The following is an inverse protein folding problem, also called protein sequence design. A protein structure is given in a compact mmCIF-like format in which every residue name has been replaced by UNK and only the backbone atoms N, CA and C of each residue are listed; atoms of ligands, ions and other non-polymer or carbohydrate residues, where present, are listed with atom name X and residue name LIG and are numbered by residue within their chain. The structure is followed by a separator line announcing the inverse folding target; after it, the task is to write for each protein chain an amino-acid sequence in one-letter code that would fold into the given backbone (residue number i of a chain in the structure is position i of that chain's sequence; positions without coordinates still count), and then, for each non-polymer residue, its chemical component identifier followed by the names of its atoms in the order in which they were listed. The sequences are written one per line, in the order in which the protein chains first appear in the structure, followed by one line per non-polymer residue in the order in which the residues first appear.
data_IF_624958541422
#
_entry.id   IF_624958541422
#
_cell.length_a   1.000
_cell.length_b   1.000
_cell.length_c   1.000
_cell.angle_alpha   90.00
_cell.angle_beta   90.00
_cell.angle_gamma   90.00
#
_symmetry.space_group_name_H-M   'P 1'
#
loop_
_entity.id
_entity.type
_entity.pdbx_description
1 polymer ?
#
# COMPACT_ATOMS: atom_id res chain seq x y z
N UNK A 1 -24.21 -24.12 -8.22
CA UNK A 1 -23.55 -23.03 -8.34
C UNK A 1 -22.25 -23.38 -7.11
N UNK A 2 -21.40 -23.67 -7.39
CA UNK A 2 -20.28 -23.77 -6.23
C UNK A 2 -19.77 -22.75 -5.49
N UNK A 3 -20.21 -22.80 -3.90
CA UNK A 3 -20.38 -21.77 -3.51
C UNK A 3 -18.90 -21.00 -2.93
N UNK A 4 -18.95 -19.57 -3.30
CA UNK A 4 -17.73 -18.95 -3.54
C UNK A 4 -16.41 -19.18 -2.43
N UNK A 5 -17.28 -19.63 -1.29
CA UNK A 5 -16.53 -20.10 0.05
C UNK A 5 -15.63 -21.22 -0.62
N UNK A 6 -16.43 -21.96 -1.12
CA UNK A 6 -15.94 -23.60 -1.24
C UNK A 6 -14.75 -23.39 -2.41
N UNK A 7 -14.98 -22.39 -3.64
CA UNK A 7 -13.89 -22.40 -4.85
C UNK A 7 -12.68 -21.46 -3.67
N UNK A 8 -12.68 -20.52 -3.24
CA UNK A 8 -11.58 -19.60 -2.50
C UNK A 8 -10.92 -21.21 -1.51
N UNK A 9 -11.29 -22.23 -0.95
CA UNK A 9 -10.94 -22.93 -0.19
C UNK A 9 -9.97 -23.93 -1.08
N UNK A 10 -10.85 -24.34 -2.00
CA UNK A 10 -10.35 -25.19 -3.23
C UNK A 10 -9.27 -24.71 -3.93
N UNK A 11 -9.06 -22.99 -4.20
CA UNK A 11 -8.19 -22.26 -4.88
C UNK A 11 -6.81 -22.09 -3.94
N UNK A 12 -6.74 -22.81 -2.81
CA UNK A 12 -5.67 -22.10 -1.72
C UNK A 12 -4.84 -24.10 -1.05
N UNK A 13 -5.71 -24.91 -1.68
CA UNK A 13 -5.97 -26.31 -1.03
C UNK A 13 -4.92 -27.02 -2.57
N UNK A 14 -5.36 -26.84 -3.76
CA UNK A 14 -5.40 -27.67 -5.08
C UNK A 14 -4.82 -26.78 -6.10
N UNK A 15 -3.70 -27.54 -7.13
CA UNK A 15 -3.75 -29.18 -6.73
C UNK A 15 -2.75 -29.32 -5.44
N UNK A 16 -1.90 -27.93 -5.16
CA UNK A 16 -0.83 -28.79 -4.38
C UNK A 16 -1.12 -27.30 -3.57
N UNK A 17 -1.14 -27.30 -2.06
CA UNK A 17 -1.27 -26.33 -1.17
C UNK A 17 -0.25 -25.39 -1.42
N UNK A 18 -0.89 -24.18 -0.59
CA UNK A 18 -0.07 -22.72 -1.42
C UNK A 18 -0.08 -22.04 -2.20
N UNK A 19 0.43 -20.68 -2.85
CA UNK A 19 0.72 -19.96 -3.28
C UNK A 19 2.03 -20.09 -4.46
N UNK A 20 3.09 -20.23 -3.59
CA UNK A 20 4.38 -19.89 -4.00
C UNK A 20 4.76 -21.08 -4.01
N UNK A 21 6.25 -20.98 -4.86
CA UNK A 21 6.91 -22.50 -4.69
C UNK A 21 8.56 -21.75 -4.81
N UNK A 22 9.73 -22.47 -4.18
CA UNK A 22 11.14 -21.95 -4.61
C UNK A 22 10.96 -22.60 -5.90
N UNK A 23 12.39 -22.04 -7.26
CA UNK A 23 12.87 -22.27 -8.30
C UNK A 23 14.12 -22.66 -8.21
N UNK A 24 14.94 -23.24 -9.14
CA UNK A 24 16.07 -22.42 -9.14
C UNK A 24 16.00 -21.78 -10.66
N UNK A 25 17.59 -20.44 -10.35
CA UNK A 25 17.81 -20.12 -11.33
C UNK A 25 19.10 -20.46 -12.44
N UNK A 26 19.89 -21.21 -11.85
CA UNK A 26 20.73 -21.81 -12.22
C UNK A 26 20.56 -23.69 -12.84
N UNK A 27 21.55 -24.32 -13.56
CA UNK A 27 21.53 -25.32 -13.99
C UNK A 27 22.49 -26.58 -12.61
N UNK A 28 21.74 -27.53 -12.15
CA UNK A 28 22.58 -28.50 -11.42
C UNK A 28 22.48 -29.62 -11.72
N UNK A 29 22.55 -30.02 -13.51
CA UNK A 29 22.47 -31.54 -13.79
C UNK A 29 23.54 -32.45 -13.86
N UNK A 30 24.61 -31.70 -13.69
CA UNK A 30 25.97 -32.40 -13.92
C UNK A 30 26.92 -32.07 -12.32
N UNK A 31 27.80 -32.93 -12.48
CA UNK A 31 28.56 -32.97 -11.02
C UNK A 31 29.91 -31.58 -11.27
N UNK A 32 29.99 -30.91 -12.26
CA UNK A 32 30.86 -29.63 -12.50
C UNK A 32 29.71 -28.43 -11.71
N UNK A 33 28.30 -28.52 -12.28
CA UNK A 33 27.37 -27.49 -11.77
C UNK A 33 27.53 -27.78 -10.39
N UNK A 34 27.33 -29.30 -9.46
CA UNK A 34 27.19 -28.82 -8.00
C UNK A 34 28.46 -28.82 -7.44
N UNK A 35 29.52 -28.86 -7.72
CA UNK A 35 31.23 -28.26 -7.70
C UNK A 35 31.16 -26.59 -7.96
N UNK A 36 30.46 -25.79 -8.41
CA UNK A 36 30.48 -24.99 -8.56
C UNK A 36 29.70 -23.90 -8.19
N UNK A 37 28.04 -24.89 -7.78
CA UNK A 37 27.15 -24.53 -7.19
C UNK A 37 27.05 -24.49 -5.60
N UNK A 38 27.99 -25.69 -5.15
CA UNK A 38 28.46 -25.69 -3.82
C UNK A 38 29.74 -26.10 -3.30
N UNK A 39 30.41 -27.50 -2.98
CA UNK A 39 31.59 -27.37 -2.74
C UNK A 39 32.40 -27.98 -3.77
N UNK A 40 33.69 -27.32 -4.21
CA UNK A 40 33.95 -26.17 -3.45
C UNK A 40 34.02 -24.86 -3.87
N UNK A 41 33.33 -24.39 -5.02
CA UNK A 41 32.82 -23.83 -5.96
C UNK A 41 32.61 -22.47 -5.74
N UNK A 42 31.30 -22.47 -4.06
CA UNK A 42 30.45 -21.56 -3.30
C UNK A 42 31.56 -20.86 -2.67
N UNK A 43 32.94 -21.53 -2.07
CA UNK A 43 33.92 -20.62 -1.04
C UNK A 43 34.36 -19.19 -1.90
N UNK A 44 34.67 -19.26 -3.54
CA UNK A 44 34.81 -17.90 -3.94
C UNK A 44 33.68 -16.38 -3.55
N UNK A 45 32.36 -17.08 -3.96
CA UNK A 45 31.81 -15.78 -3.67
C UNK A 45 32.00 -15.76 -2.23
N UNK A 46 31.70 -16.17 -1.16
CA UNK A 46 31.91 -16.56 0.31
C UNK A 46 33.01 -15.49 0.53
N UNK A 47 34.65 -15.50 -0.14
CA UNK A 47 35.44 -14.72 -0.10
C UNK A 47 35.12 -13.02 -0.68
N UNK A 48 34.77 -13.21 -2.07
CA UNK A 48 34.63 -11.94 -2.38
C UNK A 48 33.57 -10.98 -1.23
N UNK A 49 32.49 -11.52 -0.97
CA UNK A 49 31.35 -10.96 -0.28
C UNK A 49 32.05 -10.65 1.63
N UNK A 50 32.95 -11.12 1.67
CA UNK A 50 33.75 -11.01 3.26
C UNK A 50 34.94 -10.17 2.79
N UNK A 51 35.27 -9.77 2.04
CA UNK A 51 36.24 -8.56 1.54
C UNK A 51 35.22 -7.32 0.98
N UNK A 52 33.96 -7.73 0.33
CA UNK A 52 33.42 -6.29 0.28
C UNK A 52 31.68 -6.59 0.34
N UNK A 53 31.18 -6.50 1.22
CA UNK A 53 29.86 -6.66 1.93
C UNK A 53 28.78 -6.58 0.45
N UNK A 54 28.86 -5.52 0.15
CA UNK A 54 28.27 -5.34 -1.22
C UNK A 54 27.67 -6.07 -2.29
N UNK A 55 28.98 -6.88 -2.36
CA UNK A 55 28.80 -8.22 -3.66
C UNK A 55 28.00 -9.52 -3.48
N UNK A 56 27.25 -8.98 -1.84
CA UNK A 56 26.32 -9.93 -1.68
C UNK A 56 24.92 -9.90 -2.44
N UNK A 57 24.92 -8.44 -3.30
CA UNK A 57 23.73 -8.52 -4.45
C UNK A 57 24.20 -9.22 -5.97
N UNK A 58 25.80 -9.15 -6.13
CA UNK A 58 26.44 -9.69 -7.30
C UNK A 58 25.86 -11.48 -6.89
N UNK A 59 26.26 -11.53 -6.15
CA UNK A 59 26.31 -13.09 -5.56
C UNK A 59 25.36 -13.93 -5.46
N UNK A 60 24.28 -13.31 -5.17
CA UNK A 60 22.76 -13.87 -3.82
C UNK A 60 21.62 -13.39 -4.66
N UNK A 61 20.75 -14.05 -4.59
CA UNK A 61 19.41 -13.35 -4.70
C UNK A 61 18.66 -12.15 -3.34
N UNK A 62 19.31 -11.52 -2.57
CA UNK A 62 19.15 -10.35 -2.26
C UNK A 62 18.94 -8.93 -2.09
N UNK A 63 19.21 -9.14 -3.79
CA UNK A 63 18.66 -7.55 -3.98
C UNK A 63 17.40 -7.90 -5.11
N UNK A 64 16.94 -8.75 -4.87
CA UNK A 64 15.45 -9.26 -5.72
C UNK A 64 14.33 -9.66 -4.54
N UNK A 65 15.22 -9.77 -3.71
CA UNK A 65 14.08 -10.96 -2.50
C UNK A 65 13.87 -9.52 -1.78
N UNK A 66 12.09 -10.15 -1.37
CA UNK A 66 11.53 -8.90 0.30
C UNK A 66 11.21 -9.98 0.77
N UNK A 67 10.48 -9.64 2.31
CA UNK A 67 10.75 -10.14 3.04
C UNK A 67 8.94 -9.65 3.50
N UNK A 68 8.17 -10.28 3.32
CA UNK A 68 6.85 -10.44 3.81
C UNK A 68 6.46 -10.53 5.44
N UNK A 69 6.46 -9.95 6.20
CA UNK A 69 6.44 -9.87 7.65
C UNK A 69 5.30 -9.24 8.58
N UNK A 70 4.59 -10.24 9.31
CA UNK A 70 3.31 -10.09 9.98
C UNK A 70 3.00 -10.52 11.26
N UNK A 71 2.57 -10.31 12.04
CA UNK A 71 2.44 -10.59 13.34
C UNK A 71 0.62 -10.92 13.65
N UNK A 72 0.00 -11.09 12.68
CA UNK A 72 -1.05 -11.03 12.82
C UNK A 72 -2.50 -10.81 13.39
N UNK A 73 -1.92 -9.33 14.02
CA UNK A 73 -2.84 -8.75 15.19
C UNK A 73 -3.66 -7.59 14.26
N UNK A 74 -3.72 -7.80 12.76
CA UNK A 74 -4.85 -6.88 12.44
C UNK A 74 -5.38 -7.58 11.04
N UNK A 75 -5.38 -9.19 10.87
CA UNK A 75 -6.08 -9.68 9.51
C UNK A 75 -6.89 -8.94 9.14
N UNK A 76 -6.67 -7.96 7.87
CA UNK A 76 -8.24 -7.85 7.38
C UNK A 76 -9.13 -6.82 8.07
N UNK A 77 -10.89 -7.71 7.70
CA UNK A 77 -11.26 -7.06 8.64
C UNK A 77 -11.43 -8.03 9.92
N UNK A 78 -10.96 -9.45 10.10
CA UNK A 78 -10.99 -10.17 11.01
C UNK A 78 -10.30 -9.89 12.08
N UNK A 79 -9.60 -9.20 12.42
CA UNK A 79 -8.56 -8.32 13.56
C UNK A 79 -7.67 -9.64 14.21
N UNK A 80 -7.53 -9.86 15.55
CA UNK A 80 -6.15 -10.47 15.67
C UNK A 80 -6.71 -12.04 16.05
N UNK A 81 -6.21 -12.67 15.12
CA UNK A 81 -6.51 -14.03 14.81
C UNK A 81 -4.83 -14.85 15.31
N UNK A 82 -3.84 -14.29 15.04
CA UNK A 82 -2.46 -14.68 15.35
C UNK A 82 -2.07 -14.96 13.93
N UNK A 83 -0.40 -14.97 14.26
CA UNK A 83 0.38 -15.41 12.41
C UNK A 83 0.17 -16.41 11.78
N UNK A 84 -0.33 -17.42 12.74
CA UNK A 84 -0.27 -18.43 11.50
C UNK A 84 -1.55 -18.33 10.69
N UNK A 85 -2.91 -18.09 11.23
CA UNK A 85 -3.54 -17.18 10.48
C UNK A 85 -3.97 -16.35 9.47
N UNK A 86 -2.51 -15.55 9.40
CA UNK A 86 -2.19 -14.13 8.66
C UNK A 86 -1.26 -15.56 7.15
N UNK A 87 -1.02 -16.39 7.61
CA UNK A 87 -0.01 -17.12 6.32
C UNK A 87 -0.68 -16.74 5.20
N UNK A 88 -2.18 -17.10 4.98
CA UNK A 88 -2.73 -17.32 3.50
C UNK A 88 -2.79 -16.08 3.08
N UNK A 89 -2.94 -14.92 3.62
CA UNK A 89 -2.66 -13.74 3.28
C UNK A 89 -1.31 -13.21 2.88
N UNK A 90 -0.27 -13.58 3.14
CA UNK A 90 1.33 -13.18 3.29
C UNK A 90 1.72 -13.94 1.74
N UNK A 91 1.24 -15.02 1.44
CA UNK A 91 1.45 -16.22 0.68
C UNK A 91 0.41 -15.37 -0.74
N UNK A 92 -0.44 -14.22 -0.40
CA UNK A 92 -1.17 -13.82 -1.33
C UNK A 92 -0.44 -12.20 -1.34
N UNK A 93 0.31 -12.10 -0.47
CA UNK A 93 1.67 -10.95 -0.76
C UNK A 93 2.56 -11.16 -1.82
N UNK A 94 3.13 -12.14 -1.23
CA UNK A 94 4.14 -12.72 -2.14
C UNK A 94 4.11 -13.12 -3.84
N UNK A 95 2.15 -13.67 -4.06
CA UNK A 95 2.24 -14.15 -5.01
C UNK A 95 2.13 -12.59 -6.02
N UNK A 96 1.67 -11.77 -5.52
CA UNK A 96 1.36 -10.33 -6.14
C UNK A 96 2.55 -9.42 -6.16
N UNK A 97 3.92 -9.86 -5.36
CA UNK A 97 5.02 -9.26 -5.76
C UNK A 97 5.80 -10.00 -7.11
N UNK A 98 5.93 -11.31 -6.67
CA UNK A 98 6.07 -11.96 -8.21
C UNK A 98 5.11 -11.84 -9.26
N UNK A 99 4.09 -11.64 -9.46
CA UNK A 99 2.98 -11.55 -10.61
C UNK A 99 3.16 -10.30 -11.15
N UNK A 100 3.28 -9.37 -10.80
CA UNK A 100 3.33 -7.97 -10.81
C UNK A 100 4.29 -6.91 -10.90
N UNK A 101 5.46 -7.20 -10.05
CA UNK A 101 6.85 -6.74 -10.18
C UNK A 101 8.44 -7.60 -10.15
N UNK A 102 7.75 -8.88 -10.65
CA UNK A 102 9.13 -10.15 -10.58
C UNK A 102 9.94 -9.96 -9.36
N UNK A 103 9.58 -9.61 -7.98
CA UNK A 103 9.84 -9.55 -7.01
C UNK A 103 10.12 -11.07 -6.42
N UNK A 104 11.05 -11.73 -6.02
CA UNK A 104 11.07 -12.99 -5.23
C UNK A 104 10.13 -12.57 -3.53
N UNK A 105 9.73 -12.65 -3.04
CA UNK A 105 9.21 -12.76 -1.80
C UNK A 105 9.05 -14.49 -0.61
N UNK A 106 9.83 -14.22 0.51
CA UNK A 106 9.25 -14.88 1.52
C UNK A 106 8.54 -14.05 2.87
N UNK A 107 7.31 -15.14 3.09
CA UNK A 107 6.74 -14.58 4.30
C UNK A 107 7.15 -15.30 5.70
N UNK A 108 6.85 -14.05 6.46
CA UNK A 108 7.68 -14.75 7.32
C UNK A 108 6.91 -14.09 8.80
N UNK A 109 5.72 -15.07 9.44
CA UNK A 109 4.60 -14.66 10.38
C UNK A 109 5.17 -15.17 11.79
N UNK A 110 5.73 -14.33 12.59
CA UNK A 110 6.73 -14.18 13.85
C UNK A 110 5.45 -13.96 15.07
N UNK A 111 6.00 -14.84 15.73
CA UNK A 111 5.19 -15.12 17.00
C UNK A 111 6.28 -14.16 18.09
N UNK A 112 5.31 -13.80 19.04
CA UNK A 112 5.92 -12.48 19.99
C UNK A 112 5.46 -12.27 21.45
N UNK A 113 6.28 -12.03 22.38
CA UNK A 113 5.40 -11.73 23.46
C UNK A 113 5.60 -10.72 23.90
N UNK A 114 6.34 -9.28 23.18
CA UNK A 114 6.52 -7.83 23.40
C UNK A 114 6.72 -7.17 21.81
N UNK A 115 6.51 -5.71 21.57
CA UNK A 115 6.94 -5.10 20.49
C UNK A 115 8.70 -5.26 20.55
N UNK A 116 9.08 -5.10 21.15
CA UNK A 116 10.51 -5.01 20.98
C UNK A 116 11.37 -6.43 20.32
N UNK A 117 10.64 -7.52 21.13
CA UNK A 117 11.27 -8.80 20.47
C UNK A 117 10.55 -9.15 19.14
N UNK A 118 9.46 -8.25 18.85
CA UNK A 118 9.14 -8.65 17.13
C UNK A 118 10.17 -7.67 16.14
N UNK A 119 10.70 -6.60 16.62
CA UNK A 119 11.92 -5.50 16.44
C UNK A 119 13.03 -6.50 16.10
N UNK A 120 13.14 -6.77 17.22
CA UNK A 120 14.78 -7.82 17.55
C UNK A 120 14.45 -8.66 16.26
N UNK A 121 13.43 -9.29 16.52
CA UNK A 121 13.42 -10.81 15.89
C UNK A 121 13.97 -10.47 13.92
N UNK A 122 12.80 -9.33 13.48
CA UNK A 122 12.97 -8.68 12.14
C UNK A 122 14.42 -8.13 12.30
N UNK A 123 14.93 -7.25 12.89
CA UNK A 123 16.50 -6.82 12.86
C UNK A 123 17.46 -7.62 12.12
N UNK A 124 17.31 -8.79 12.97
CA UNK A 124 18.37 -9.79 13.25
C UNK A 124 18.92 -10.62 11.85
N UNK A 125 17.14 -10.47 11.35
CA UNK A 125 16.92 -11.16 9.50
C UNK A 125 17.02 -10.11 8.24
N UNK A 126 17.05 -9.15 8.66
CA UNK A 126 16.85 -8.11 7.68
C UNK A 126 18.02 -8.19 6.62
N UNK A 127 19.07 -8.55 7.00
CA UNK A 127 20.26 -8.78 6.00
C UNK A 127 19.87 -9.14 4.92
N UNK A 128 19.07 -10.52 4.95
CA UNK A 128 18.85 -11.78 3.74
C UNK A 128 18.25 -10.73 3.24
N UNK A 129 17.66 -9.79 3.14
CA UNK A 129 16.65 -9.75 2.19
C UNK A 129 17.09 -8.01 1.60
N UNK A 130 16.37 -7.78 0.52
CA UNK A 130 17.00 -6.39 0.05
C UNK A 130 15.74 -5.75 0.41
N UNK A 131 14.72 -5.97 1.12
CA UNK A 131 13.58 -5.34 1.86
C UNK A 131 12.53 -5.92 2.45
N UNK A 132 12.06 -5.10 3.47
CA UNK A 132 10.85 -5.55 4.36
C UNK A 132 9.37 -4.62 3.89
N UNK A 133 8.63 -5.76 3.43
CA UNK A 133 6.84 -5.13 3.84
C UNK A 133 6.08 -5.78 5.22
N UNK A 134 6.31 -5.03 6.02
CA UNK A 134 5.32 -5.10 7.45
C UNK A 134 3.87 -5.12 6.64
N UNK A 135 3.08 -5.81 7.54
CA UNK A 135 1.68 -6.29 6.80
C UNK A 135 0.76 -6.65 7.89
N UNK A 136 -0.48 -6.60 8.48
CA UNK A 136 -1.53 -6.97 8.80
C UNK A 136 -1.07 -6.65 10.89
N UNK A 137 -0.21 -6.08 10.61
CA UNK A 137 0.43 -5.37 12.10
C UNK A 137 -1.17 -3.96 12.76
N UNK A 138 -1.57 -3.96 14.04
CA UNK A 138 -2.30 -3.43 14.25
C UNK A 138 -1.67 -2.36 14.93
N UNK A 139 -2.43 -0.80 14.80
CA UNK A 139 -1.90 0.45 15.64
C UNK A 139 -2.44 -0.10 16.57
N UNK A 140 -1.63 1.08 18.09
CA UNK A 140 -0.55 1.50 17.33
C UNK A 140 0.55 0.88 17.24
N UNK A 141 1.03 -0.23 17.51
CA UNK A 141 2.31 -0.71 17.40
C UNK A 141 2.62 -0.61 16.05
N UNK A 142 2.21 -0.50 15.10
CA UNK A 142 2.62 -0.56 13.66
C UNK A 142 3.96 0.50 13.28
N UNK A 143 3.17 1.80 14.26
CA UNK A 143 4.33 2.73 13.87
C UNK A 143 5.49 2.66 14.84
N UNK A 144 5.50 2.63 15.99
CA UNK A 144 6.57 1.99 16.75
C UNK A 144 7.48 1.00 16.19
N UNK A 145 7.07 0.00 15.43
CA UNK A 145 7.39 -1.56 14.65
C UNK A 145 8.45 -0.70 13.63
N UNK A 146 7.52 -0.25 12.75
CA UNK A 146 8.41 0.31 11.08
C UNK A 146 9.16 1.29 11.51
N UNK A 147 9.03 2.30 12.35
CA UNK A 147 10.05 3.63 12.63
C UNK A 147 11.19 2.78 13.15
N UNK A 148 11.06 2.14 14.08
CA UNK A 148 12.15 1.51 15.02
C UNK A 148 13.46 0.47 14.08
N UNK A 149 12.48 0.08 12.89
CA UNK A 149 12.95 -0.97 11.76
C UNK A 149 13.87 -0.08 10.49
N UNK A 150 13.08 1.04 10.41
CA UNK A 150 13.63 1.59 9.48
C UNK A 150 15.24 2.73 9.70
N UNK A 151 15.26 3.17 11.06
CA UNK A 151 16.48 3.48 11.83
C UNK A 151 17.38 2.11 12.11
N UNK A 152 17.23 1.20 11.97
CA UNK A 152 18.20 -0.21 12.29
C UNK A 152 18.15 -0.63 10.78
N UNK A 153 17.56 -1.25 10.16
CA UNK A 153 17.83 -1.90 8.91
C UNK A 153 18.60 -0.58 8.03
N UNK A 154 19.11 -1.32 7.09
CA UNK A 154 19.91 -0.82 6.08
C UNK A 154 19.61 -0.44 4.41
N UNK A 155 18.47 -1.57 4.46
CA UNK A 155 17.33 -1.69 3.61
C UNK A 155 15.87 -1.43 3.62
N UNK A 156 14.77 -1.14 2.25
CA UNK A 156 13.53 -0.08 2.53
C UNK A 156 13.21 -1.16 3.87
N UNK A 157 12.09 -0.49 4.39
CA UNK A 157 11.31 -1.00 5.13
C UNK A 157 9.99 -0.49 5.16
N UNK A 158 8.67 -0.99 4.65
CA UNK A 158 7.55 -0.46 4.35
C UNK A 158 6.45 -0.73 5.13
N UNK A 159 5.39 -0.19 5.69
CA UNK A 159 4.06 -0.87 6.02
C UNK A 159 2.67 -0.61 5.22
N UNK A 160 2.36 -1.69 4.70
CA UNK A 160 1.99 -1.88 3.52
C UNK A 160 0.05 -0.87 3.50
N UNK A 161 -0.23 -1.09 4.50
CA UNK A 161 -1.39 -1.18 5.18
C UNK A 161 -1.43 0.39 5.79
N UNK A 162 -0.55 0.88 5.78
CA UNK A 162 -0.61 2.39 6.45
C UNK A 162 -0.07 3.11 4.46
N UNK A 163 1.24 3.09 4.14
CA UNK A 163 1.35 3.39 2.93
C UNK A 163 1.04 3.29 1.28
N UNK A 164 0.19 2.15 1.15
CA UNK A 164 -0.40 1.22 0.16
C UNK A 164 -1.35 2.24 -0.02
N UNK A 165 -2.85 2.24 0.92
CA UNK A 165 -3.73 2.97 1.16
C UNK A 165 -3.32 4.04 0.62
N UNK A 166 -2.64 4.92 1.74
CA UNK A 166 -2.60 6.16 1.45
C UNK A 166 -2.25 6.54 0.35
N UNK A 167 -1.36 6.03 -0.81
CA UNK A 167 -0.95 6.19 -2.21
C UNK A 167 -1.92 6.20 -3.34
N UNK A 168 -2.53 4.97 -2.82
CA UNK A 168 -4.06 4.76 -3.83
C UNK A 168 -4.73 5.61 -3.82
N UNK A 169 -5.49 5.82 -2.30
CA UNK A 169 -6.56 7.07 -1.75
C UNK A 169 -5.98 8.53 -2.08
N UNK A 170 -4.49 8.91 -2.48
CA UNK A 170 -4.24 9.77 -2.88
C UNK A 170 -4.30 10.07 -4.33
N UNK A 171 -3.80 9.25 -5.22
CA UNK A 171 -3.50 9.04 -6.45
C UNK A 171 -5.26 9.45 -7.02
N UNK A 172 -6.03 8.14 -6.52
CA UNK A 172 -7.79 8.56 -6.82
C UNK A 172 -8.56 10.25 -6.63
N UNK A 173 -8.01 10.78 -5.77
CA UNK A 173 -8.45 11.68 -4.89
C UNK A 173 -8.10 12.98 -5.55
N UNK A 174 -6.71 12.73 -5.57
CA UNK A 174 -6.15 14.18 -6.98
C UNK A 174 -7.04 14.12 -8.07
N UNK A 175 -7.29 12.79 -8.76
CA UNK A 175 -7.71 13.01 -10.40
C UNK A 175 -9.03 13.37 -10.02
N UNK A 176 -9.91 12.76 -9.19
CA UNK A 176 -11.26 13.23 -8.91
C UNK A 176 -11.61 15.01 -8.36
N UNK A 177 -10.49 15.30 -7.28
CA UNK A 177 -10.79 16.71 -7.52
C UNK A 177 -10.17 17.96 -9.07
N UNK A 178 -9.66 16.97 -9.65
CA UNK A 178 -9.03 17.41 -11.12
C UNK A 178 -10.60 17.62 -11.88
N UNK A 179 -11.42 16.17 -11.78
CA UNK A 179 -12.71 16.30 -12.53
C UNK A 179 -13.56 16.82 -11.71
N UNK A 180 -13.70 17.34 -10.84
CA UNK A 180 -14.44 17.98 -9.91
C UNK A 180 -14.20 19.90 -9.83
N UNK A 181 -12.86 20.36 -10.69
CA UNK A 181 -12.53 21.00 -10.39
C UNK A 181 -12.19 21.95 -9.15
N UNK A 182 -11.39 21.11 -8.18
CA UNK A 182 -11.35 21.94 -6.67
C UNK A 182 -10.06 21.69 -6.82
N UNK A 183 -9.56 22.50 -6.19
CA UNK A 183 -8.15 22.57 -5.41
C UNK A 183 -7.83 22.03 -4.16
N UNK A 184 -7.20 20.49 -3.97
CA UNK A 184 -6.59 20.19 -2.79
C UNK A 184 -6.23 20.97 -2.05
N UNK A 185 -5.29 22.33 -2.19
CA UNK A 185 -5.37 23.25 -0.59
C UNK A 185 -6.41 24.12 -0.31
N UNK A 186 -7.44 23.96 -1.13
CA UNK A 186 -8.84 24.38 -0.38
C UNK A 186 -9.86 23.41 -0.01
N UNK A 187 -9.58 21.95 -0.32
CA UNK A 187 -10.64 21.08 0.26
C UNK A 187 -10.61 21.07 1.24
N UNK A 188 -12.60 20.74 1.62
CA UNK A 188 -12.24 20.45 3.10
C UNK A 188 -12.58 18.83 3.47
N UNK A 189 -11.38 18.35 3.75
CA UNK A 189 -11.35 17.19 4.05
C UNK A 189 -12.09 16.35 5.27
N UNK A 190 -12.97 15.42 5.31
CA UNK A 190 -13.49 14.94 6.38
C UNK A 190 -12.62 13.13 5.92
N UNK A 191 -12.23 12.79 7.16
CA UNK A 191 -11.67 11.36 7.76
C UNK A 191 -12.20 10.74 8.70
N UNK A 192 -13.05 9.34 8.64
CA UNK A 192 -13.67 8.49 9.07
C UNK A 192 -13.16 7.53 9.44
N UNK A 193 -12.58 7.46 10.50
CA UNK A 193 -11.14 6.72 11.29
C UNK A 193 -10.29 7.49 11.67
N UNK A 194 -9.60 6.92 12.65
CA UNK A 194 -8.20 7.52 13.13
C UNK A 194 -7.12 5.80 13.62
N UNK A 195 -7.15 5.28 12.76
CA UNK A 195 -5.93 4.22 12.63
C UNK A 195 -4.92 4.04 11.58
N UNK A 196 -4.50 3.43 11.59
CA UNK A 196 -2.97 3.54 10.73
C UNK A 196 -3.17 3.84 9.53
N UNK A 197 -4.15 3.41 8.48
CA UNK A 197 -4.63 3.74 7.22
C UNK A 197 -4.70 5.04 7.26
N UNK A 198 -5.69 5.44 7.93
CA UNK A 198 -6.36 6.60 8.34
C UNK A 198 -5.20 8.02 8.38
N UNK A 199 -4.00 8.03 9.23
CA UNK A 199 -3.28 8.94 9.61
C UNK A 199 -2.14 8.91 8.61
N UNK A 200 -1.84 7.80 7.75
CA UNK A 200 -0.81 7.71 6.73
C UNK A 200 -1.72 8.23 5.72
N UNK A 201 -3.02 8.11 5.15
CA UNK A 201 -3.35 8.70 4.27
C UNK A 201 -3.67 10.14 4.25
N UNK A 202 -3.76 10.95 5.43
CA UNK A 202 -3.86 12.26 5.78
C UNK A 202 -2.65 13.00 5.76
N UNK A 203 -1.26 11.97 6.28
CA UNK A 203 -0.27 12.54 5.98
C UNK A 203 0.24 12.94 4.87
N UNK A 204 0.27 11.91 4.23
CA UNK A 204 0.00 11.93 2.97
C UNK A 204 -0.48 12.82 1.89
N UNK A 205 -1.60 12.97 2.31
CA UNK A 205 -2.61 14.49 1.44
C UNK A 205 -1.93 16.26 1.98
N UNK A 206 -1.46 15.89 2.81
CA UNK A 206 -1.04 16.98 3.42
C UNK A 206 0.54 17.33 2.89
N UNK A 207 1.42 16.07 1.97
CA UNK A 207 2.90 15.84 1.44
C UNK A 207 2.15 16.37 -0.06
N UNK A 208 1.30 16.06 -0.42
CA UNK A 208 0.71 16.31 -1.78
C UNK A 208 -0.16 18.04 -1.67
N UNK A 209 0.12 18.36 -0.69
CA UNK A 209 -0.48 19.48 -0.69
C UNK A 209 -2.11 19.99 0.07
N UNK A 210 -2.60 19.20 0.88
CA UNK A 210 -3.72 19.29 1.85
C UNK A 210 -3.46 20.48 2.99
N UNK A 211 -4.14 20.78 3.04
CA UNK A 211 -4.09 22.07 4.23
C UNK A 211 -4.30 21.23 5.70
N UNK A 212 -3.54 21.18 6.80
CA UNK A 212 -3.87 20.32 7.84
C UNK A 212 -5.21 20.74 8.38
N UNK A 213 -5.34 22.52 8.78
CA UNK A 213 -6.12 22.38 8.96
C UNK A 213 -7.74 22.83 8.70
N UNK A 214 -8.07 22.07 7.42
CA UNK A 214 -9.00 21.26 6.47
C UNK A 214 -9.57 20.51 6.62
N UNK A 215 -8.47 19.18 7.33
CA UNK A 215 -8.87 18.23 7.64
C UNK A 215 -9.64 17.62 8.69
N UNK A 216 -10.55 17.38 9.13
CA UNK A 216 -11.53 16.67 10.23
C UNK A 216 -11.38 15.55 10.09
N UNK A 217 -10.51 14.58 11.45
CA UNK A 217 -10.25 13.21 11.22
C UNK A 217 -11.39 13.04 12.59
N UNK A 218 -11.96 12.02 12.65
CA UNK A 218 -13.06 11.56 13.68
C UNK A 218 -12.70 9.50 13.85
N UNK A 219 -12.97 9.77 15.59
CA UNK A 219 -12.25 8.29 16.00
C UNK A 219 -14.19 7.80 16.61
N UNK A 220 -14.24 6.62 17.22
CA UNK A 220 -15.43 6.17 17.83
C UNK A 220 -15.75 7.67 18.78
N UNK A 221 -15.21 8.05 19.03
CA UNK A 221 -15.58 9.04 20.07
C UNK A 221 -16.00 10.85 19.57
N UNK A 222 -15.99 10.80 18.04
CA UNK A 222 -16.29 12.02 17.62
C UNK A 222 -15.30 12.73 16.62
N UNK A 223 -15.08 13.48 16.43
CA UNK A 223 -14.02 14.62 15.86
C UNK A 223 -12.86 14.74 17.18
N UNK A 224 -11.71 14.73 16.18
CA UNK A 224 -10.51 14.75 16.61
C UNK A 224 -10.03 16.08 17.43
N UNK A 225 -9.70 17.13 18.24
CA UNK A 225 -10.24 18.52 18.54
C UNK A 225 -9.25 18.50 19.84
N UNK A 226 -8.67 19.56 19.64
CA UNK A 226 -7.60 20.05 20.71
C UNK A 226 -7.95 19.89 21.88
N UNK A 227 -9.42 19.90 22.46
CA UNK A 227 -9.88 19.64 23.51
C UNK A 227 -10.17 18.65 24.32
N UNK A 228 -9.54 17.69 23.42
CA UNK A 228 -9.84 16.21 23.63
C UNK A 228 -8.27 15.68 24.72
N UNK A 229 -8.55 15.13 26.00
CA UNK A 229 -7.56 14.36 26.72
C UNK A 229 -7.02 13.26 26.39
N UNK A 230 -8.03 12.36 25.56
CA UNK A 230 -7.33 10.73 25.40
C UNK A 230 -7.26 10.57 23.93
N UNK A 231 -6.44 11.79 23.44
CA UNK A 231 -5.74 11.45 22.18
C UNK A 231 -3.94 10.96 22.77
N UNK A 232 -3.85 9.79 21.53
CA UNK A 232 -2.34 9.55 21.86
C UNK A 232 -1.76 10.73 20.45
N UNK A 233 -0.07 10.29 20.62
CA UNK A 233 0.44 11.19 19.77
C UNK A 233 0.63 11.00 18.30
N UNK A 234 -0.12 10.55 17.57
CA UNK A 234 -0.58 10.42 15.92
C UNK A 234 -1.92 10.98 15.97
N UNK A 235 -2.85 10.97 16.72
CA UNK A 235 -4.31 11.60 16.49
C UNK A 235 -4.10 13.18 17.10
N UNK A 236 -3.26 13.54 18.16
CA UNK A 236 -2.81 14.68 18.10
C UNK A 236 -2.13 15.89 17.34
N UNK A 237 -1.60 14.94 16.31
CA UNK A 237 -1.40 15.53 14.64
C UNK A 237 -2.61 16.19 13.79
N UNK A 238 -3.78 15.93 14.33
CA UNK A 238 -5.17 15.84 13.40
C UNK A 238 -6.21 17.09 14.39
N UNK A 239 -5.84 16.85 15.41
CA UNK A 239 -6.07 17.78 16.53
C UNK A 239 -6.59 19.52 15.95
N UNK A 240 -7.75 19.46 15.23
CA UNK A 240 -7.97 20.84 15.17
C UNK A 240 -8.55 21.64 16.49
N UNK A 241 -8.49 22.84 16.15
CA UNK A 241 -9.19 24.09 17.16
C UNK A 241 -10.88 24.17 16.99
N UNK A 242 -11.47 23.41 17.12
CA UNK A 242 -13.18 23.53 16.32
C UNK A 242 -14.27 23.00 17.15
N UNK A 243 -15.57 23.94 17.14
CA UNK A 243 -16.73 23.19 17.96
C UNK A 243 -17.05 22.31 17.53
N UNK A 244 -16.53 21.56 15.99
CA UNK A 244 -17.97 20.16 15.54
C UNK A 244 -17.30 19.25 16.16
N UNK A 245 -17.95 18.24 17.33
CA UNK A 245 -17.99 17.15 17.71
C UNK A 245 -18.52 16.02 17.06
N UNK A 246 -19.52 15.91 16.15
CA UNK A 246 -19.80 14.77 15.50
C UNK A 246 -20.07 14.64 13.62
N UNK A 247 -19.78 13.29 13.18
CA UNK A 247 -19.66 13.62 12.17
C UNK A 247 -20.69 14.17 11.02
N UNK A 248 -21.99 14.60 11.20
CA UNK A 248 -22.50 15.51 11.18
C UNK A 248 -22.15 16.62 11.11
N UNK A 249 -21.53 17.46 11.94
CA UNK A 249 -20.93 18.47 12.35
C UNK A 249 -19.56 18.69 11.15
N UNK A 250 -19.19 18.06 11.32
CA UNK A 250 -17.68 17.94 10.18
C UNK A 250 -18.19 17.69 8.60
N UNK A 251 -18.88 16.93 8.31
CA UNK A 251 -19.30 17.05 6.67
C UNK A 251 -20.24 17.99 6.31
N UNK A 252 -20.89 18.41 7.10
CA UNK A 252 -21.71 19.85 6.54
C UNK A 252 -20.60 20.85 5.68
N UNK A 253 -20.70 20.67 4.55
CA UNK A 253 -20.17 21.41 3.57
C UNK A 253 -18.11 20.64 3.36
N UNK A 254 -18.23 19.77 3.76
CA UNK A 254 -17.03 19.05 3.17
C UNK A 254 -16.84 18.68 1.93
N UNK A 255 -16.08 18.85 1.20
CA UNK A 255 -15.84 18.59 -0.56
C UNK A 255 -15.30 16.49 -0.55
N UNK A 256 -14.70 16.57 0.16
CA UNK A 256 -13.67 15.14 0.20
C UNK A 256 -14.22 14.11 1.59
N UNK A 257 -15.01 12.92 1.39
CA UNK A 257 -14.93 12.03 2.80
C UNK A 257 -14.25 11.22 2.55
N UNK A 258 -13.22 10.30 3.18
CA UNK A 258 -12.58 9.41 3.58
C UNK A 258 -12.86 8.39 4.18
N UNK A 259 -13.38 7.33 4.33
CA UNK A 259 -13.92 6.01 4.89
C UNK A 259 -12.90 5.00 5.07
N UNK A 260 -12.35 4.48 6.07
CA UNK A 260 -11.60 3.40 6.73
C UNK A 260 -11.48 3.08 7.59
N UNK A 261 -12.68 2.69 8.72
CA UNK A 261 -12.94 2.55 9.76
C UNK A 261 -14.16 1.23 9.60
N UNK A 262 -15.27 1.27 9.08
CA UNK A 262 -15.94 -0.08 9.37
C UNK A 262 -17.12 0.40 8.03
N UNK A 263 -18.13 -0.64 8.08
CA UNK A 263 -19.05 -0.23 7.26
C UNK A 263 -20.24 0.36 7.73
N UNK A 264 -21.48 1.02 6.66
CA UNK A 264 -22.38 1.79 7.14
C UNK A 264 -22.08 2.59 8.03
N UNK A 265 -21.06 3.65 8.11
CA UNK A 265 -20.72 4.50 9.16
C UNK A 265 -21.51 5.96 8.32
N UNK A 266 -21.74 5.83 7.07
CA UNK A 266 -22.17 6.70 6.46
C UNK A 266 -23.59 6.91 5.48
N UNK A 267 -24.53 7.63 5.90
CA UNK A 267 -25.80 7.52 5.34
C UNK A 267 -25.93 9.21 4.14
N UNK A 268 -27.23 8.70 3.42
CA UNK A 268 -27.26 9.05 2.37
C UNK A 268 -27.80 10.94 3.09
N UNK A 269 -28.41 10.60 3.60
CA UNK A 269 -28.58 12.09 4.52
C UNK A 269 -27.13 13.31 5.35
N UNK A 270 -26.50 12.18 5.09
CA UNK A 270 -25.21 13.07 5.49
C UNK A 270 -24.26 13.74 4.10
N UNK A 271 -24.64 12.53 3.25
CA UNK A 271 -23.99 12.75 1.86
C UNK A 271 -24.84 14.06 1.27
N UNK A 272 -25.64 14.63 1.26
CA UNK A 272 -26.63 15.73 1.00
C UNK A 272 -26.12 16.85 1.73
N UNK A 273 -25.62 16.81 3.13
CA UNK A 273 -24.98 17.70 3.65
C UNK A 273 -23.83 18.10 2.67
N UNK A 274 -22.98 17.43 2.33
CA UNK A 274 -21.37 17.71 1.70
C UNK A 274 -21.43 19.08 0.62
N UNK A 275 -20.04 19.38 0.38
CA UNK A 275 -20.19 20.66 -0.84
C UNK A 275 -20.94 20.39 -1.99
N UNK A 276 -21.10 20.86 -2.68
CA UNK A 276 -21.82 20.46 -4.60
C UNK A 276 -19.85 19.77 -5.00
N UNK A 277 -20.52 18.75 -5.67
CA UNK A 277 -19.86 17.96 -6.24
C UNK A 277 -18.48 17.24 -5.35
N UNK A 278 -19.13 16.16 -4.76
CA UNK A 278 -18.57 15.84 -3.52
C UNK A 278 -17.96 14.81 -3.53
N UNK A 279 -16.96 14.13 -3.28
CA UNK A 279 -15.78 13.07 -3.63
C UNK A 279 -15.93 12.13 -2.48
N UNK A 280 -16.25 10.78 -2.36
CA UNK A 280 -16.16 9.87 -1.62
C UNK A 280 -15.61 9.05 -1.68
N UNK A 281 -14.45 8.32 -0.84
CA UNK A 281 -14.04 7.06 -0.51
C UNK A 281 -14.43 6.26 0.40
N UNK A 282 -15.25 5.35 0.19
CA UNK A 282 -15.79 4.72 0.93
C UNK A 282 -14.83 2.98 1.11
N UNK A 283 -13.55 2.81 1.64
CA UNK A 283 -12.91 1.97 2.07
C UNK A 283 -12.35 1.34 2.38
N UNK A 284 -14.13 0.81 3.50
CA UNK A 284 -14.05 -0.22 4.38
C UNK A 284 -14.35 -1.35 3.83
N UNK A 285 -13.44 -2.33 3.93
CA UNK A 285 -13.84 -3.94 3.66
C UNK A 285 -14.28 -5.02 4.49
N UNK A 286 -15.07 -6.06 4.57
CA UNK A 286 -15.46 -6.29 2.86
C UNK A 286 -16.78 -5.31 2.49
N UNK A 287 -17.31 -4.88 3.42
CA UNK A 287 -18.64 -3.66 3.08
C UNK A 287 -17.90 -2.41 3.49
N UNK A 288 -18.26 -1.54 2.43
CA UNK A 288 -17.63 0.27 2.50
C UNK A 288 -18.64 0.69 3.67
N UNK A 289 -18.73 2.29 3.97
CA UNK A 289 -18.89 3.18 4.99
C UNK A 289 -20.34 3.49 4.43
N UNK A 290 -20.70 3.31 3.10
CA UNK A 290 -21.78 3.49 2.52
C UNK A 290 -21.95 2.75 1.05
N UNK A 291 -22.82 2.19 0.77
CA UNK A 291 -22.84 1.56 -1.08
C UNK A 291 -22.98 2.59 -2.35
N UNK A 292 -22.09 2.44 -3.15
CA UNK A 292 -22.09 3.37 -4.33
C UNK A 292 -23.46 3.88 -4.58
N UNK A 293 -24.30 2.93 -4.66
CA UNK A 293 -25.99 3.51 -5.01
C UNK A 293 -26.43 4.03 -4.19
N UNK A 294 -26.37 3.99 -2.97
CA UNK A 294 -27.48 4.88 -2.42
C UNK A 294 -26.65 6.38 -1.97
N UNK A 295 -25.41 6.69 -2.38
CA UNK A 295 -24.86 7.44 -2.36
C UNK A 295 -25.03 8.42 -3.73
N UNK A 296 -25.00 7.95 -4.84
CA UNK A 296 -25.56 8.62 -5.86
C UNK A 296 -27.11 8.91 -6.21
N UNK A 297 -27.43 8.16 -5.50
CA UNK A 297 -29.29 8.28 -5.24
C UNK A 297 -29.05 9.54 -4.19
N UNK A 298 -28.71 9.82 -3.25
CA UNK A 298 -28.41 10.99 -2.58
C UNK A 298 -27.57 12.61 -3.60
N UNK A 299 -26.69 12.19 -3.55
CA UNK A 299 -26.18 13.09 -4.58
C UNK A 299 -25.42 12.61 -6.38
N UNK A 300 -26.68 12.85 -7.14
CA UNK A 300 -26.00 12.20 -8.49
C UNK A 300 -24.74 13.13 -9.04
N UNK A 301 -23.81 13.83 -8.27
CA UNK A 301 -23.29 14.83 -8.67
C UNK A 301 -21.78 14.00 -7.99
N UNK A 302 -21.80 13.34 -7.19
CA UNK A 302 -20.61 12.70 -6.46
C UNK A 302 -19.70 11.72 -7.20
N UNK A 303 -18.24 11.67 -6.93
CA UNK A 303 -17.47 10.56 -7.54
C UNK A 303 -17.35 9.50 -6.60
N UNK A 304 -17.63 8.31 -6.48
CA UNK A 304 -17.17 7.53 -5.47
C UNK A 304 -15.96 6.59 -6.21
N UNK A 305 -15.34 6.07 -4.84
CA UNK A 305 -14.45 5.22 -4.69
C UNK A 305 -14.17 4.42 -3.70
N UNK A 306 -14.37 2.70 -3.87
CA UNK A 306 -14.34 1.77 -2.87
C UNK A 306 -13.38 0.88 -2.96
N UNK A 307 -13.04 -0.01 -2.10
CA UNK A 307 -12.36 -0.89 -1.61
C UNK A 307 -12.42 -2.19 -2.64
N UNK A 308 -14.27 -2.73 -3.24
CA UNK A 308 -14.08 -3.66 -3.85
C UNK A 308 -13.80 -3.44 -4.96
N UNK A 309 -13.85 -4.80 -5.50
CA UNK A 309 -13.55 -4.78 -7.11
C UNK A 309 -14.52 -5.00 -7.92
N UNK A 310 -15.90 -4.84 -7.49
CA UNK A 310 -17.32 -4.97 -8.61
C UNK A 310 -17.40 -3.55 -8.65
N UNK A 311 -17.03 -2.15 -8.14
CA UNK A 311 -18.04 -1.08 -8.20
C UNK A 311 -16.42 -0.31 -9.24
N UNK A 312 -16.57 0.45 -9.84
CA UNK A 312 -15.63 1.74 -10.61
C UNK A 312 -15.28 2.14 -8.89
N UNK A 313 -13.77 2.60 -9.47
CA UNK A 313 -12.85 3.78 -9.20
C UNK A 313 -12.24 2.47 -7.68
N UNK A 314 -11.92 1.52 -8.06
CA UNK A 314 -11.53 0.30 -6.82
C UNK A 314 -10.24 1.07 -6.64
N UNK A 315 -10.13 1.57 -5.29
CA UNK A 315 -8.75 1.40 -4.10
C UNK A 315 -7.90 0.23 -3.49
N UNK A 316 -7.12 -0.42 -4.19
CA UNK A 316 -6.62 -0.97 -4.16
C UNK A 316 -4.88 -1.12 -4.24
N UNK A 317 -4.64 -0.96 -2.95
CA UNK A 317 -3.10 -1.24 -2.49
C UNK A 317 -2.00 -1.85 -3.69
N UNK A 318 -2.03 -3.12 -4.41
CA UNK A 318 -1.61 -3.28 -5.90
C UNK A 318 -1.35 -2.86 -6.49
N UNK A 319 -2.08 -1.25 -6.79
CA UNK A 319 -1.31 -0.31 -8.06
C UNK A 319 -0.60 0.41 -7.39
N UNK A 320 0.42 0.24 -6.08
CA UNK A 320 1.51 0.79 -5.77
C UNK A 320 2.68 -0.17 -5.27
N UNK A 321 2.18 -1.01 -4.14
CA UNK A 321 3.17 -1.53 -3.20
C UNK A 321 4.45 -2.42 -4.18
N UNK A 322 4.20 -3.44 -4.92
CA UNK A 322 4.84 -4.09 -6.17
C UNK A 322 5.73 -3.35 -6.93
N UNK A 323 5.49 -2.15 -7.18
CA UNK A 323 5.95 -1.16 -8.16
C UNK A 323 6.67 -0.21 -7.26
N UNK A 324 6.33 -0.02 -6.00
CA UNK A 324 7.37 0.97 -5.36
C UNK A 324 8.39 0.24 -4.76
N UNK A 325 8.34 -1.23 -4.23
CA UNK A 325 9.61 -1.92 -3.89
C UNK A 325 10.51 -1.94 -5.12
N UNK A 326 9.58 -2.25 -6.33
CA UNK A 326 10.65 -2.29 -7.72
C UNK A 326 11.59 -1.21 -7.82
N UNK A 327 10.85 -0.19 -7.57
CA UNK A 327 11.91 1.40 -7.99
C UNK A 327 12.45 1.38 -7.30
N UNK A 328 12.58 0.80 -5.70
CA UNK A 328 13.20 1.26 -4.20
C UNK A 328 14.78 -0.36 -4.25
N UNK A 329 14.39 -1.60 -5.07
CA UNK A 329 15.17 -2.45 -5.10
C UNK A 329 15.94 -1.70 -6.27
N UNK A 330 15.69 -1.48 -7.26
CA UNK A 330 16.48 -1.53 -8.70
C UNK A 330 17.98 -0.02 -8.36
N UNK A 331 17.73 0.78 -7.74
CA UNK A 331 18.29 1.74 -6.95
C UNK A 331 19.02 1.31 -5.37
N UNK A 332 18.63 0.20 -4.82
CA UNK A 332 19.58 -0.14 -3.62
C UNK A 332 18.61 1.29 -2.75
N UNK A 333 17.63 1.71 -2.66
CA UNK A 333 17.61 2.20 -2.16
C UNK A 333 17.37 2.15 -0.52
N UNK A 334 18.53 2.54 0.56
CA UNK A 334 17.89 2.34 1.96
C UNK A 334 16.79 2.60 2.40
N UNK A 335 15.92 3.48 2.12
CA UNK A 335 14.23 3.80 2.43
C UNK A 335 13.43 4.01 1.47
N UNK A 336 12.08 3.70 1.99
CA UNK A 336 11.00 4.45 1.14
C UNK A 336 10.47 5.68 1.49
N UNK A 337 10.84 6.52 1.32
CA UNK A 337 10.69 8.05 1.91
C UNK A 337 9.34 9.02 1.36
N UNK A 338 9.03 10.14 1.98
CA UNK A 338 8.06 10.24 1.45
C UNK A 338 7.82 11.29 0.26
N UNK A 339 9.12 11.49 -0.52
CA UNK A 339 9.57 11.91 -2.37
C UNK A 339 8.80 10.84 -2.98
N UNK A 340 9.56 9.31 -2.58
CA UNK A 340 9.06 8.15 -3.36
C UNK A 340 7.76 8.33 -3.61
N UNK A 341 6.95 7.75 -2.13
CA UNK A 341 5.70 8.00 -1.72
C UNK A 341 5.08 8.74 -3.03
N UNK A 342 5.17 10.47 -2.58
CA UNK A 342 4.86 11.34 -3.64
C UNK A 342 4.60 11.11 -5.09
N UNK A 343 6.10 10.77 -5.02
CA UNK A 343 6.12 10.06 -6.79
C UNK A 343 5.33 9.10 -7.87
N UNK A 344 5.48 7.98 -6.15
CA UNK A 344 4.38 7.24 -6.96
C UNK A 344 3.00 8.04 -6.67
N UNK A 345 2.43 8.18 -6.27
CA UNK A 345 1.03 9.07 -6.64
C UNK A 345 0.95 9.54 -7.68
N UNK A 346 1.84 10.47 -8.03
CA UNK A 346 1.90 11.20 -9.53
C UNK A 346 2.17 10.24 -10.49
N UNK A 347 2.91 9.09 -10.77
CA UNK A 347 2.82 7.87 -11.64
C UNK A 347 1.42 7.42 -11.88
N UNK A 348 0.63 6.80 -10.69
CA UNK A 348 -0.75 6.23 -10.96
C UNK A 348 -1.34 7.28 -11.35
N UNK A 349 -1.42 8.21 -10.88
CA UNK A 349 -2.71 9.47 -11.20
C UNK A 349 -2.31 9.58 -12.65
N UNK A 350 -1.35 9.63 -13.25
CA UNK A 350 -0.52 10.04 -14.81
C UNK A 350 -1.80 9.21 -15.59
N UNK A 351 -1.17 7.81 -15.53
CA UNK A 351 -1.83 6.97 -15.84
C UNK A 351 -2.85 6.31 -16.48
N UNK A 352 -3.96 7.04 -15.24
CA UNK A 352 -5.44 7.19 -15.57
C UNK A 352 -5.74 8.10 -16.77
N UNK A 353 -5.02 8.99 -16.60
CA UNK A 353 -5.42 10.33 -17.85
C UNK A 353 -4.71 9.76 -19.01
N UNK A 354 -4.07 9.18 -19.31
CA UNK A 354 -3.40 8.48 -20.54
C UNK A 354 -4.76 7.46 -21.17
N UNK A 355 -4.48 7.75 -22.66
CA UNK A 355 -5.51 6.90 -23.50
C UNK A 355 -5.27 4.86 -22.67
N UNK A 356 -6.30 4.24 -22.37
CA UNK A 356 -5.68 2.55 -22.27
C UNK A 356 -5.75 1.78 -23.21
N UNK A 357 -4.46 1.14 -23.35
CA UNK A 357 -4.59 0.18 -24.59
C UNK A 357 -5.59 -0.91 -24.41
N UNK A 358 -5.25 -1.67 -25.76
CA UNK A 358 -6.93 -2.60 -26.23
C UNK A 358 -6.10 -3.80 -25.43
N UNK A 359 -4.61 -4.04 -25.11
CA UNK A 359 -4.28 -5.25 -24.50
C UNK A 359 -4.75 -4.92 -22.74
N UNK A 360 -4.67 -4.02 -22.09
CA UNK A 360 -5.13 -3.30 -21.14
C UNK A 360 -6.76 -3.40 -20.85
N UNK A 361 -7.44 -3.23 -21.82
CA UNK A 361 -8.49 -3.35 -21.99
C UNK A 361 -9.34 -4.63 -21.30
N UNK A 362 -8.47 -5.51 -22.10
CA UNK A 362 -8.83 -7.02 -22.46
C UNK A 362 -8.28 -7.90 -21.06
N UNK A 363 -7.32 -7.56 -20.30
CA UNK A 363 -7.03 -8.01 -18.99
C UNK A 363 -7.77 -7.59 -18.26
N UNK A 364 -8.25 -6.63 -18.46
CA UNK A 364 -9.49 -5.84 -17.09
C UNK A 364 -10.91 -6.24 -17.59
N UNK A 365 -11.13 -7.06 -18.50
CA UNK A 365 -12.08 -7.28 -19.12
C UNK A 365 -13.37 -6.16 -19.38
N UNK A 366 -12.78 -5.01 -19.91
CA UNK A 366 -13.55 -4.33 -20.22
C UNK A 366 -13.73 -3.70 -21.65
N UNK A 367 -14.22 -3.03 -22.34
CA UNK A 367 -14.43 -2.83 -23.82
C UNK A 367 -13.89 -1.09 -23.64
N UNK A 368 -13.90 -0.64 -22.91
CA UNK A 368 -13.77 1.64 -22.86
C UNK A 368 -13.50 1.84 -21.23
N UNK A 369 -12.32 2.55 -21.38
CA UNK A 369 -11.99 3.29 -19.75
C UNK A 369 -11.48 4.72 -20.32
N UNK A 370 -12.32 5.69 -19.98
CA UNK A 370 -11.94 6.85 -20.23
C UNK A 370 -11.88 7.95 -18.86
N UNK A 371 -10.58 8.35 -18.91
CA UNK A 371 -10.37 9.37 -17.63
C UNK A 371 -11.66 9.86 -17.37
N UNK A 372 -12.60 10.20 -15.90
CA UNK A 372 -13.27 10.62 -15.59
C UNK A 372 -14.21 10.00 -14.36
N UNK A 373 -15.65 10.56 -14.21
CA UNK A 373 -16.18 10.12 -12.45
C UNK A 373 -15.77 8.94 -12.37
N UNK A 374 -15.88 7.49 -13.51
CA UNK A 374 -15.96 6.03 -13.14
C UNK A 374 -14.54 5.89 -13.37
N UNK A 375 -13.66 6.77 -13.59
CA UNK A 375 -12.19 6.01 -14.04
C UNK A 375 -10.95 7.22 -13.58
N UNK A 376 -10.98 6.82 -12.46
CA UNK A 376 -10.40 7.87 -11.54
C UNK A 376 -8.65 8.01 -11.15
N UNK A 377 -8.77 6.17 -11.59
CA UNK A 377 -7.54 5.66 -11.27
C UNK A 377 -7.39 3.94 -11.61
N UNK A 378 -6.00 3.90 -12.37
CA UNK A 378 -6.16 2.54 -13.21
C UNK A 378 -6.25 1.23 -12.67
N UNK A 379 -6.60 0.44 -13.85
CA UNK A 379 -6.85 -1.08 -12.97
C UNK A 379 -5.63 -1.90 -12.37
N UNK A 380 -6.18 -3.00 -11.30
CA UNK A 380 -4.32 -3.19 -11.30
C UNK A 380 -4.29 -4.50 -12.29
N UNK A 381 -4.78 -4.60 -13.24
CA UNK A 381 -4.44 -5.49 -14.63
C UNK A 381 -3.63 -4.37 -14.94
N UNK A 382 -3.29 -3.62 -15.21
CA UNK A 382 -3.05 -2.00 -16.39
C UNK A 382 -1.18 -2.22 -16.00
N UNK A 383 -1.26 -2.93 -17.19
CA UNK A 383 0.78 -3.31 -17.33
C UNK A 383 1.45 -2.51 -17.28
N UNK A 384 1.28 -0.68 -17.40
CA UNK A 384 1.65 0.57 -17.39
C UNK A 384 2.19 0.89 -15.92
N UNK A 385 1.37 0.80 -15.16
CA UNK A 385 1.61 0.20 -13.75
C UNK A 385 3.22 -0.45 -13.41
N UNK A 386 3.55 -0.99 -14.29
CA UNK A 386 5.50 -1.20 -13.41
C UNK A 386 6.28 -0.59 -13.83
N UNK A 387 6.16 -0.11 -15.06
CA UNK A 387 6.81 1.02 -15.58
C UNK A 387 7.17 1.97 -15.18
N UNK A 388 5.93 2.67 -15.04
CA UNK A 388 5.70 3.83 -15.01
C UNK A 388 6.43 4.43 -13.48
N UNK A 389 5.39 3.61 -12.15
CA UNK A 389 5.54 3.90 -10.70
C UNK A 389 7.06 3.38 -10.63
N UNK A 390 7.72 2.30 -10.94
CA UNK A 390 8.83 2.24 -10.61
C UNK A 390 9.77 2.94 -10.69
N UNK A 391 9.61 3.58 -12.68
CA UNK A 391 10.71 4.58 -12.70
C UNK A 391 10.57 5.90 -11.98
N UNK A 392 9.62 6.22 -11.38
CA UNK A 392 9.11 7.50 -10.88
C UNK A 392 9.57 7.32 -9.36
N UNK A 393 9.61 6.19 -8.78
CA UNK A 393 10.16 5.90 -7.41
C UNK A 393 11.72 5.74 -7.55
N UNK A 394 12.15 5.06 -8.53
CA UNK A 394 13.92 5.34 -8.84
C UNK A 394 14.15 6.60 -8.64
N UNK A 395 13.96 7.10 -9.71
CA UNK A 395 14.40 8.72 -9.86
C UNK A 395 14.07 9.40 -8.67
N UNK A 396 12.69 9.36 -7.93
CA UNK A 396 13.00 10.23 -6.09
C UNK A 396 13.55 9.96 -5.38
N UNK A 397 14.47 8.45 -5.51
CA UNK A 397 15.17 7.71 -4.39
C UNK A 397 16.34 8.63 -4.59
N UNK A 398 17.10 8.53 -6.51
CA UNK A 398 17.82 9.30 -6.45
C UNK A 398 18.28 10.54 -6.31
N UNK A 399 17.62 11.08 -6.83
CA UNK A 399 17.24 12.81 -6.08
C UNK A 399 17.32 12.89 -4.84
N UNK A 400 16.33 12.11 -3.91
CA UNK A 400 16.72 12.43 -2.53
C UNK A 400 17.51 12.30 -1.77
N UNK A 401 18.76 11.41 -2.45
CA UNK A 401 20.17 10.93 -2.03
C UNK A 401 19.71 9.63 -1.11
N UNK A 402 18.68 8.80 -1.17
CA UNK A 402 18.64 7.27 -0.33
C UNK A 402 18.73 6.64 -1.48
N UNK A 403 19.04 6.55 -2.29
CA UNK A 403 19.72 5.55 -3.30
C UNK A 403 21.19 5.12 -3.10
N UNK A 404 21.45 3.76 -3.15
CA UNK A 404 22.80 3.65 -3.29
C UNK A 404 23.59 3.28 -4.77
N UNK A 405 22.53 3.55 -5.67
CA UNK A 405 22.74 3.16 -7.32
C UNK A 405 22.33 4.67 -7.74
N UNK A 406 23.16 5.20 -9.45
CA UNK A 406 22.41 5.89 -10.20
C UNK A 406 21.18 5.04 -11.18
N UNK A 407 20.52 5.85 -11.28
CA UNK A 407 19.53 5.45 -12.37
C UNK A 407 20.32 4.57 -13.46
N UNK A 408 20.08 3.86 -14.36
CA UNK A 408 20.62 3.48 -15.44
C UNK A 408 20.23 4.13 -16.48
N UNK A 409 20.83 4.46 -17.75
CA UNK A 409 20.40 5.42 -18.68
C UNK A 409 18.86 5.09 -19.63
N UNK A 410 19.02 4.23 -19.79
CA UNK A 410 17.97 2.99 -20.12
C UNK A 410 17.08 2.00 -19.00
N UNK A 411 16.75 2.65 -18.53
CA UNK A 411 15.90 2.17 -17.47
C UNK A 411 14.66 1.34 -17.96
N UNK A 412 14.71 0.32 -18.14
CA UNK A 412 13.67 -0.77 -18.33
C UNK A 412 13.52 -1.98 -17.07
N UNK A 413 12.32 -1.85 -17.14
CA UNK A 413 11.45 -2.85 -15.98
C UNK A 413 10.90 -3.90 -16.30
#
# INVERSE_FOLDING_TARGET
MTDFRQRALDYHALPTPGKISVSLTTAAETSEDLSLAYSPGVAEPVREIAANPDDVYKYTAKGNTVAVITNGTAILGLGNLGPMAAKPVMEGKSLLFKRFANIDSFDIEVKHKTVEEFINTVANIADSFGGINLEDIKAPECFVIEKALIERCKIPVFHYDQHGTAIVTAAGMMNALDIQGKDIKLANIVCLGAGAAAIACMELLIKCGAQREKIYMLDTKGVVHTRRNDLNEYKKLFANNTDKRTLDDAIEGADVFVGVSGPNLLTPEQVKLMAPNPIIFACSNPDPEIKPELALAARDDAIIATGRSDYPNQVNNVLCFPFIFRGALDVRARTINDEMKVAAVHAIRAIAKEEVPSEVLAACGETELIFGRNYIIPKPMDSRLLPAVALAVAKAAVESGVAALSLPDNYMV
#
